data_IF_374814436487
#
_entry.id   IF_374814436487
#
_cell.length_a   1.000
_cell.length_b   1.000
_cell.length_c   1.000
_cell.angle_alpha   90.00
_cell.angle_beta   90.00
_cell.angle_gamma   90.00
#
_symmetry.space_group_name_H-M   'P 1'
#
loop_
_entity.id
_entity.type
_entity.pdbx_description
1 polymer ?
#
# COMPACT_ATOMS: atom_id res chain seq x y z
N UNK A 1 -21.27 -1.68 14.45
CA UNK A 1 -20.94 -3.27 14.55
C UNK A 1 -19.28 -3.17 15.26
N UNK A 2 -19.68 -4.24 16.50
CA UNK A 2 -18.45 -4.21 17.33
C UNK A 2 -17.14 -4.72 16.95
N UNK A 3 -16.29 -4.19 16.30
CA UNK A 3 -15.34 -5.29 15.61
C UNK A 3 -14.46 -5.80 17.16
N UNK A 4 -14.63 -6.97 17.07
CA UNK A 4 -14.09 -7.75 18.16
C UNK A 4 -12.67 -8.07 18.62
N UNK A 5 -12.25 -8.24 19.67
CA UNK A 5 -10.58 -8.07 20.08
C UNK A 5 -10.08 -9.24 19.56
N UNK A 6 -10.63 -10.04 18.62
CA UNK A 6 -10.07 -11.15 18.08
C UNK A 6 -9.52 -10.40 16.63
N UNK A 7 -9.86 -9.21 16.47
CA UNK A 7 -9.03 -8.43 14.83
C UNK A 7 -7.36 -7.85 15.71
N UNK A 8 -7.60 -7.55 17.10
CA UNK A 8 -6.74 -6.77 17.67
C UNK A 8 -5.38 -8.00 17.73
N UNK A 9 -6.22 -9.25 17.68
CA UNK A 9 -5.39 -10.65 18.44
C UNK A 9 -4.82 -11.08 16.83
N UNK A 10 -5.17 -10.93 16.26
CA UNK A 10 -4.58 -11.07 14.47
C UNK A 10 -3.10 -9.93 14.13
N UNK A 11 -3.50 -8.65 14.31
CA UNK A 11 -2.22 -8.03 14.23
C UNK A 11 -0.90 -7.90 15.31
N UNK A 12 -1.08 -8.63 16.59
CA UNK A 12 -0.74 -8.74 17.99
C UNK A 12 0.27 -10.25 17.36
N UNK A 13 -0.52 -11.12 16.67
CA UNK A 13 -0.08 -12.65 16.37
C UNK A 13 1.02 -12.17 14.85
N UNK A 14 1.28 -10.79 14.04
CA UNK A 14 2.01 -10.69 13.32
C UNK A 14 3.21 -9.79 13.83
N UNK A 15 3.49 -9.75 15.28
CA UNK A 15 4.58 -8.99 15.70
C UNK A 15 4.94 -10.22 16.45
N UNK A 16 4.79 -11.82 16.80
CA UNK A 16 5.63 -12.41 17.28
C UNK A 16 6.16 -13.33 16.08
N UNK A 17 5.25 -13.65 15.05
CA UNK A 17 5.79 -14.25 13.78
C UNK A 17 6.91 -13.87 12.45
N UNK A 18 7.06 -12.38 12.95
CA UNK A 18 8.20 -11.54 12.49
C UNK A 18 9.45 -12.12 13.10
N UNK A 19 9.93 -12.92 13.96
CA UNK A 19 10.98 -13.48 15.13
C UNK A 19 11.66 -14.43 14.01
N UNK A 20 11.07 -14.95 12.99
CA UNK A 20 11.87 -16.24 12.20
C UNK A 20 12.24 -16.07 10.89
N UNK A 21 11.18 -14.98 10.10
CA UNK A 21 11.59 -15.31 8.79
C UNK A 21 12.87 -15.22 8.20
N UNK A 22 13.99 -15.76 7.58
CA UNK A 22 14.91 -15.44 6.96
C UNK A 22 14.25 -15.42 5.31
N UNK A 23 14.63 -13.53 5.07
CA UNK A 23 14.66 -13.81 3.58
C UNK A 23 16.06 -14.26 2.82
N UNK A 24 15.68 -14.85 1.62
CA UNK A 24 16.62 -15.50 0.62
C UNK A 24 16.81 -14.67 -0.70
N UNK A 25 17.71 -13.46 -1.25
CA UNK A 25 17.79 -12.77 -1.78
C UNK A 25 18.85 -13.12 -3.25
N UNK A 26 17.94 -12.58 -4.31
CA UNK A 26 18.50 -12.78 -5.38
C UNK A 26 18.69 -11.37 -6.37
N UNK A 27 19.64 -11.06 -7.34
CA UNK A 27 19.61 -9.79 -8.03
C UNK A 27 19.19 -10.07 -9.49
N UNK A 28 17.92 -9.06 -10.17
CA UNK A 28 17.96 -9.87 -11.62
C UNK A 28 17.72 -8.79 -12.12
N UNK A 29 17.41 -8.87 -13.70
CA UNK A 29 17.29 -7.84 -14.72
C UNK A 29 16.08 -8.37 -15.14
N UNK A 30 15.01 -7.64 -15.06
CA UNK A 30 13.35 -7.77 -15.35
C UNK A 30 13.80 -7.76 -17.11
N UNK A 31 13.23 -8.97 -17.89
CA UNK A 31 13.08 -8.81 -19.35
C UNK A 31 11.77 -8.27 -19.95
N UNK A 32 11.40 -7.40 -20.48
CA UNK A 32 9.47 -7.16 -21.20
C UNK A 32 9.80 -7.85 -22.46
N UNK A 33 8.38 -8.78 -22.51
CA UNK A 33 8.01 -9.47 -23.49
C UNK A 33 7.48 -8.57 -24.79
N UNK A 34 6.81 -7.48 -24.74
CA UNK A 34 6.12 -7.21 -25.67
C UNK A 34 7.00 -5.89 -26.22
N UNK A 35 8.06 -5.99 -26.41
CA UNK A 35 8.87 -4.58 -26.88
C UNK A 35 9.10 -4.54 -28.00
N UNK A 36 8.42 -4.33 -29.05
CA UNK A 36 8.11 -3.61 -30.55
C UNK A 36 8.38 -4.64 -31.26
N UNK A 37 7.60 -5.52 -32.87
CA UNK A 37 8.11 -5.96 -33.64
C UNK A 37 7.19 -4.02 -34.61
N UNK A 38 8.66 -3.26 -35.09
CA UNK A 38 8.34 -2.44 -35.95
C UNK A 38 8.00 -2.46 -37.24
N UNK A 39 6.72 -1.85 -37.80
CA UNK A 39 5.96 -1.49 -38.86
C UNK A 39 4.77 -1.43 -38.99
N UNK A 40 4.47 0.11 -39.02
CA UNK A 40 3.57 0.96 -39.90
C UNK A 40 1.98 0.49 -39.43
N UNK A 41 1.10 1.54 -39.39
CA UNK A 41 -0.04 1.89 -39.37
C UNK A 41 -1.52 1.40 -38.70
N UNK A 42 -1.79 2.06 -37.77
CA UNK A 42 -3.20 2.59 -37.21
C UNK A 42 -3.33 1.57 -35.75
N UNK A 43 -3.36 2.58 -34.40
CA UNK A 43 -4.42 2.56 -33.99
C UNK A 43 -4.84 1.32 -32.83
N UNK A 44 -4.24 1.40 -31.43
CA UNK A 44 -5.35 1.07 -30.16
C UNK A 44 -5.23 -0.48 -29.82
N UNK A 45 -3.86 -1.09 -29.51
CA UNK A 45 -4.16 -1.48 -28.08
C UNK A 45 -2.90 -1.72 -27.37
N UNK A 46 -2.45 -0.28 -26.25
CA UNK A 46 -1.04 -0.41 -25.47
C UNK A 46 -1.59 -2.12 -24.66
N UNK A 47 -0.83 -3.15 -24.85
CA UNK A 47 -0.71 -4.27 -24.56
C UNK A 47 -0.46 -4.35 -23.08
N UNK A 48 -0.81 -4.77 -21.97
CA UNK A 48 -0.63 -5.17 -20.65
C UNK A 48 0.91 -5.36 -20.86
N UNK A 49 1.75 -4.68 -20.19
CA UNK A 49 3.17 -4.97 -19.74
C UNK A 49 3.28 -6.50 -19.29
N UNK A 50 4.18 -7.27 -20.12
CA UNK A 50 4.45 -9.07 -19.38
C UNK A 50 5.87 -8.93 -18.99
N UNK A 51 6.26 -8.98 -18.11
CA UNK A 51 7.68 -9.11 -17.70
C UNK A 51 8.56 -10.49 -16.95
N UNK A 52 9.68 -11.27 -17.78
CA UNK A 52 9.85 -12.23 -17.17
C UNK A 52 11.05 -11.61 -16.02
N UNK A 53 11.27 -12.48 -14.93
CA UNK A 53 11.89 -12.46 -13.71
C UNK A 53 12.88 -14.19 -13.73
N UNK A 54 14.25 -14.11 -13.63
CA UNK A 54 15.29 -15.47 -13.40
C UNK A 54 15.38 -15.50 -12.06
N UNK A 55 14.76 -15.81 -11.29
CA UNK A 55 15.08 -16.38 -9.95
C UNK A 55 14.98 -17.15 -9.16
N UNK A 56 15.40 -17.52 -8.34
CA UNK A 56 15.81 -18.91 -7.04
C UNK A 56 15.39 -20.49 -8.09
N UNK A 57 16.15 -20.35 -9.63
CA UNK A 57 16.21 -21.50 -9.99
C UNK A 57 15.13 -21.51 -11.49
N UNK A 58 13.86 -20.31 -11.28
CA UNK A 58 12.26 -20.32 -11.96
C UNK A 58 12.28 -19.37 -12.98
N UNK A 59 11.53 -19.59 -13.86
CA UNK A 59 11.09 -18.22 -14.78
C UNK A 59 9.69 -17.91 -13.91
N UNK A 60 9.60 -16.68 -13.70
CA UNK A 60 8.38 -16.05 -12.94
C UNK A 60 7.80 -14.64 -13.88
N UNK A 61 6.81 -14.88 -14.52
CA UNK A 61 6.26 -14.14 -15.52
C UNK A 61 5.26 -13.20 -14.87
N UNK A 62 6.10 -11.72 -14.84
CA UNK A 62 4.23 -11.62 -14.62
C UNK A 62 3.93 -10.62 -15.42
N UNK A 63 1.95 -11.08 -15.50
CA UNK A 63 1.00 -10.21 -16.17
C UNK A 63 0.53 -8.94 -15.87
N UNK A 64 0.42 -7.95 -16.28
CA UNK A 64 0.19 -6.68 -15.04
C UNK A 64 -0.78 -6.08 -15.80
N UNK A 65 -1.75 -5.14 -15.60
CA UNK A 65 -2.95 -4.52 -16.11
C UNK A 65 -2.83 -3.30 -14.74
N UNK A 66 -2.91 -2.34 -15.32
CA UNK A 66 -3.56 -0.99 -14.68
C UNK A 66 -4.53 -1.23 -13.64
N UNK A 67 -3.74 -0.66 -12.76
CA UNK A 67 -4.64 -1.06 -11.65
C UNK A 67 -4.65 0.69 -10.32
N UNK A 68 -6.00 1.17 -10.41
CA UNK A 68 -6.24 2.08 -9.48
C UNK A 68 -7.40 2.34 -8.24
N UNK A 69 -7.28 0.66 -8.17
CA UNK A 69 -9.05 0.62 -7.91
C UNK A 69 -8.45 0.76 -5.99
N UNK A 70 -7.62 0.77 -5.58
CA UNK A 70 -7.46 1.15 -4.45
C UNK A 70 -7.05 2.60 -4.11
N UNK A 71 -7.32 3.29 -4.70
CA UNK A 71 -7.39 5.01 -4.99
C UNK A 71 -8.91 5.58 -4.85
N UNK A 72 -9.30 6.38 -4.04
CA UNK A 72 -10.64 6.70 -4.19
C UNK A 72 -10.94 7.77 -5.29
N UNK A 73 -11.93 8.18 -6.31
CA UNK A 73 -11.94 8.84 -7.34
C UNK A 73 -12.09 10.79 -6.86
N UNK A 74 -11.93 10.59 -4.85
CA UNK A 74 -11.87 11.81 -4.69
C UNK A 74 -10.48 11.81 -3.89
N UNK A 75 -9.53 10.80 -4.65
CA UNK A 75 -7.84 10.71 -3.75
C UNK A 75 -7.34 12.37 -4.35
N UNK A 76 -6.77 12.90 -2.90
CA UNK A 76 -5.46 13.97 -2.76
C UNK A 76 -4.35 13.66 -1.82
N UNK A 77 -3.56 14.36 -2.19
CA UNK A 77 -2.23 14.43 -1.61
C UNK A 77 -1.97 15.89 -1.71
N UNK A 78 -1.88 15.91 -0.11
CA UNK A 78 -2.17 17.43 0.95
C UNK A 78 -0.18 16.92 1.27
N UNK A 79 0.29 18.68 1.57
CA UNK A 79 1.37 19.08 2.21
C UNK A 79 1.06 19.60 3.72
N UNK A 80 1.63 18.81 4.37
CA UNK A 80 1.23 19.42 5.90
C UNK A 80 2.69 19.82 6.59
N UNK A 81 2.79 21.14 6.23
CA UNK A 81 3.73 22.46 7.11
C UNK A 81 3.40 22.34 8.80
N UNK A 82 4.29 23.27 9.66
CA UNK A 82 4.05 23.91 10.79
C UNK A 82 3.02 25.01 10.73
N UNK A 83 2.96 25.87 10.08
CA UNK A 83 1.79 26.92 10.05
C UNK A 83 0.34 26.35 9.50
N UNK A 84 0.27 24.84 8.86
CA UNK A 84 -0.96 25.01 7.90
C UNK A 84 -1.36 24.17 9.21
N UNK A 85 -0.64 23.48 10.17
CA UNK A 85 -1.37 22.80 11.64
C UNK A 85 -1.79 23.92 12.84
N UNK A 86 -0.44 24.83 13.13
CA UNK A 86 -1.31 26.13 13.94
C UNK A 86 -2.36 26.25 13.77
N UNK A 87 -2.84 27.04 12.17
CA UNK A 87 -3.91 27.37 11.55
C UNK A 87 -5.47 26.24 12.11
N UNK A 88 -5.18 24.96 11.28
CA UNK A 88 -6.34 23.96 12.23
C UNK A 88 -6.56 24.31 13.45
N UNK A 89 -5.27 23.88 14.03
CA UNK A 89 -5.87 24.49 15.64
C UNK A 89 -6.21 25.25 16.27
N UNK A 90 -5.94 26.62 15.64
CA UNK A 90 -6.81 27.46 16.16
C UNK A 90 -8.40 27.92 15.24
N UNK A 91 -8.61 27.41 14.32
CA UNK A 91 -10.18 27.28 13.56
C UNK A 91 -11.12 26.15 14.45
N UNK A 92 -11.54 27.12 15.41
CA UNK A 92 -12.52 25.82 16.42
C UNK A 92 -13.67 25.70 15.60
N UNK A 93 -13.59 24.91 14.83
CA UNK A 93 -15.33 24.42 14.46
C UNK A 93 -15.58 24.92 12.68
N UNK A 94 -14.50 25.79 12.47
CA UNK A 94 -15.03 26.24 10.91
C UNK A 94 -13.54 25.82 10.28
N UNK A 95 -13.85 24.51 9.03
CA UNK A 95 -12.92 24.33 7.92
C UNK A 95 -12.57 25.63 7.33
N UNK A 96 -11.37 26.09 7.33
CA UNK A 96 -10.50 27.17 6.64
C UNK A 96 -10.73 27.31 5.32
N UNK A 97 -11.55 27.67 4.95
CA UNK A 97 -11.98 27.65 3.11
C UNK A 97 -10.54 28.52 3.10
N UNK A 98 -9.30 28.51 2.77
CA UNK A 98 -8.18 28.56 2.62
C UNK A 98 -8.32 29.28 0.73
N UNK A 99 -8.17 30.43 0.75
CA UNK A 99 -7.64 31.31 -0.47
C UNK A 99 -7.18 30.60 -1.13
N UNK A 100 -7.39 30.04 -2.23
CA UNK A 100 -6.35 29.81 -3.18
C UNK A 100 -6.17 30.65 -3.83
N UNK A 101 -4.82 30.88 -3.93
CA UNK A 101 -4.04 31.87 -4.65
C UNK A 101 -4.08 31.13 -5.98
N UNK A 102 -4.98 31.44 -6.75
CA UNK A 102 -5.93 31.21 -7.66
C UNK A 102 -4.44 31.54 -8.96
N UNK A 103 -3.88 31.10 -9.40
CA UNK A 103 -3.94 30.85 -11.10
C UNK A 103 -2.51 29.50 -11.54
N UNK A 104 -1.45 29.56 -10.68
CA UNK A 104 -0.31 28.93 -11.47
C UNK A 104 -0.27 27.10 -10.90
N UNK A 105 -0.84 26.74 -9.44
CA UNK A 105 -0.39 25.56 -8.98
C UNK A 105 -1.27 24.57 -9.00
N UNK A 106 -2.57 24.46 -9.22
CA UNK A 106 -3.70 23.50 -9.63
C UNK A 106 -3.34 22.44 -10.22
N UNK A 107 -2.78 23.32 -11.60
CA UNK A 107 -2.85 22.57 -12.58
C UNK A 107 -1.35 21.24 -12.78
N UNK A 108 -0.18 22.00 -11.90
CA UNK A 108 1.04 21.14 -11.69
C UNK A 108 1.03 19.76 -10.60
N UNK A 109 -0.36 20.08 -9.64
CA UNK A 109 -0.61 19.36 -8.86
C UNK A 109 -1.32 18.00 -9.23
N UNK A 110 -2.88 18.60 -9.97
CA UNK A 110 -3.23 17.64 -11.00
C UNK A 110 -2.32 16.89 -11.82
N UNK A 111 -1.53 17.34 -12.86
CA UNK A 111 -0.55 16.39 -13.80
C UNK A 111 -0.20 15.64 -13.17
N UNK A 112 0.68 15.95 -11.74
CA UNK A 112 1.87 15.07 -10.96
C UNK A 112 0.62 13.73 -9.91
N UNK A 113 -0.64 13.88 -9.64
CA UNK A 113 -1.95 12.92 -9.46
C UNK A 113 -1.89 12.04 -10.26
N UNK A 114 -2.10 12.77 -11.58
CA UNK A 114 -2.49 11.71 -12.86
C UNK A 114 -1.47 11.24 -13.28
N UNK A 115 -0.30 11.43 -13.14
CA UNK A 115 1.31 10.39 -13.38
C UNK A 115 1.45 9.57 -12.45
N UNK A 116 0.92 9.72 -11.08
CA UNK A 116 0.73 8.81 -10.01
C UNK A 116 0.04 7.66 -10.40
N UNK A 117 -1.31 8.07 -10.80
CA UNK A 117 -1.88 6.98 -10.90
C UNK A 117 -1.39 5.84 -11.98
N UNK A 118 -0.54 6.68 -13.06
CA UNK A 118 -0.44 5.17 -14.82
C UNK A 118 1.10 4.63 -13.43
N UNK A 119 1.32 4.72 -12.77
CA UNK A 119 2.64 4.05 -12.30
C UNK A 119 1.88 2.46 -11.28
N UNK A 120 0.55 2.16 -10.83
CA UNK A 120 0.39 0.71 -10.14
C UNK A 120 -0.49 0.15 -11.13
N UNK A 121 0.28 -1.58 -10.88
CA UNK A 121 -0.17 -2.50 -11.55
C UNK A 121 -0.72 -3.74 -10.65
N UNK A 122 -1.58 -4.65 -11.07
CA UNK A 122 -2.09 -5.37 -10.79
C UNK A 122 -1.86 -6.63 -11.61
N UNK A 123 -1.98 -7.62 -10.98
CA UNK A 123 -1.97 -9.54 -11.82
C UNK A 123 -1.82 -10.89 -11.37
N UNK A 124 -0.98 -11.56 -12.39
CA UNK A 124 -0.79 -12.53 -11.90
C UNK A 124 0.21 -12.88 -12.42
N UNK A 125 0.85 -14.38 -11.76
CA UNK A 125 2.58 -15.12 -12.32
C UNK A 125 2.18 -16.16 -12.90
N UNK A 126 2.42 -15.77 -14.26
CA UNK A 126 2.20 -17.17 -15.33
C UNK A 126 0.67 -17.24 -15.69
N UNK A 127 0.24 -18.31 -15.41
CA UNK A 127 -0.75 -19.00 -15.78
C UNK A 127 -1.46 -19.65 -14.31
N UNK A 128 -0.96 -18.88 -13.22
CA UNK A 128 -1.70 -19.29 -11.69
C UNK A 128 -2.47 -17.87 -11.82
N UNK A 129 -4.05 -18.48 -11.69
CA UNK A 129 -5.20 -17.25 -11.30
C UNK A 129 -5.28 -16.84 -9.93
N UNK A 130 -4.22 -17.69 -8.75
CA UNK A 130 -4.76 -17.89 -7.27
C UNK A 130 -2.80 -16.94 -6.96
N UNK A 131 -2.38 -16.48 -7.73
CA UNK A 131 -0.91 -15.87 -7.72
C UNK A 131 -1.52 -14.10 -7.47
N UNK A 132 -0.46 -13.10 -6.94
CA UNK A 132 -1.12 -12.16 -7.20
C UNK A 132 -0.14 -11.62 -7.47
N UNK A 133 0.36 -10.00 -8.18
CA UNK A 133 0.90 -8.97 -8.27
C UNK A 133 0.23 -7.65 -7.99
N UNK A 134 1.02 -7.04 -7.12
CA UNK A 134 0.98 -5.50 -6.86
C UNK A 134 2.34 -4.91 -7.26
N UNK A 135 2.60 -3.98 -8.18
CA UNK A 135 4.03 -3.42 -8.34
C UNK A 135 3.30 -2.23 -9.27
N UNK A 136 4.56 -1.16 -8.46
CA UNK A 136 4.26 0.07 -9.60
C UNK A 136 5.76 -0.01 -10.73
N UNK A 137 5.48 0.69 -11.92
CA UNK A 137 6.46 0.72 -12.53
C UNK A 137 7.55 2.19 -12.77
N UNK A 138 6.86 3.02 -12.40
CA UNK A 138 7.13 4.22 -12.26
C UNK A 138 8.92 4.49 -12.28
N UNK A 139 9.65 3.72 -11.06
CA UNK A 139 11.11 3.84 -10.90
C UNK A 139 11.72 2.91 -11.08
N UNK A 140 11.04 1.92 -11.72
CA UNK A 140 11.46 0.47 -11.87
C UNK A 140 10.15 -0.34 -11.37
N UNK A 141 10.43 -1.96 -10.91
CA UNK A 141 9.53 -2.35 -10.66
C UNK A 141 9.74 -2.68 -8.93
N UNK A 142 9.00 -1.97 -8.36
CA UNK A 142 8.64 -1.73 -6.94
C UNK A 142 7.08 -2.57 -6.42
N UNK A 143 7.20 -3.68 -5.65
CA UNK A 143 6.05 -4.16 -5.28
C UNK A 143 5.98 -5.44 -4.79
N UNK A 144 5.12 -6.40 -4.54
CA UNK A 144 5.10 -7.73 -4.34
C UNK A 144 4.22 -8.42 -5.13
N UNK A 145 4.62 -9.62 -5.20
CA UNK A 145 4.02 -10.91 -5.47
C UNK A 145 3.89 -12.43 -4.90
N UNK A 146 2.84 -13.00 -4.88
CA UNK A 146 2.62 -14.33 -4.26
C UNK A 146 2.55 -15.43 -5.93
N UNK A 147 3.20 -15.80 -5.41
CA UNK A 147 3.36 -17.15 -6.34
C UNK A 147 3.62 -18.65 -5.99
N UNK A 148 2.81 -19.71 -5.98
CA UNK A 148 2.80 -20.91 -5.10
C UNK A 148 2.35 -21.02 -3.64
N UNK A 149 1.86 -20.41 -3.44
CA UNK A 149 2.11 -19.42 -1.48
C UNK A 149 3.22 -19.25 -1.13
N UNK A 150 4.09 -18.95 -1.80
CA UNK A 150 5.54 -18.02 -1.45
C UNK A 150 5.20 -16.40 -1.73
N UNK A 151 5.43 -15.96 -0.66
CA UNK A 151 5.91 -14.29 -0.75
C UNK A 151 6.82 -13.76 -1.56
N UNK A 152 6.80 -12.71 -2.05
CA UNK A 152 7.98 -12.17 -3.30
C UNK A 152 7.60 -10.43 -3.18
N UNK A 153 9.17 -9.98 -2.56
CA UNK A 153 9.36 -8.83 -2.79
C UNK A 153 10.23 -7.98 -3.80
N UNK A 154 9.89 -7.17 -5.10
CA UNK A 154 10.76 -6.85 -5.67
C UNK A 154 10.94 -5.39 -5.44
N UNK A 155 12.09 -4.76 -5.45
CA UNK A 155 12.69 -3.72 -5.58
C UNK A 155 13.89 -3.29 -6.69
N UNK A 156 13.98 -2.24 -6.93
CA UNK A 156 15.09 -1.82 -7.87
C UNK A 156 16.14 -1.51 -6.81
N UNK A 157 17.22 -1.72 -7.18
CA UNK A 157 18.62 -2.28 -6.89
C UNK A 157 19.68 -0.34 -6.93
N UNK A 158 18.87 0.07 -7.56
CA UNK A 158 19.50 1.76 -7.70
C UNK A 158 18.20 2.49 -7.74
N UNK A 159 17.85 3.40 -7.02
CA UNK A 159 16.66 4.50 -6.97
C UNK A 159 17.33 5.23 -7.71
N UNK A 160 17.36 5.56 -9.59
CA UNK A 160 17.72 6.19 -10.27
C UNK A 160 16.54 6.87 -10.82
N UNK A 161 16.42 8.28 -10.50
CA UNK A 161 15.48 9.25 -10.98
C UNK A 161 15.04 9.10 -12.38
N UNK A 162 13.76 8.99 -12.71
CA UNK A 162 12.66 9.02 -14.21
C UNK A 162 14.06 8.66 -14.61
N UNK A 163 14.01 7.47 -15.60
CA UNK A 163 14.82 7.20 -17.11
C UNK A 163 13.45 6.52 -17.55
N UNK A 164 13.36 6.38 -19.03
CA UNK A 164 11.79 5.69 -19.24
C UNK A 164 12.57 4.32 -19.76
N UNK A 165 13.44 3.91 -19.46
CA UNK A 165 13.94 2.37 -19.27
C UNK A 165 14.06 1.77 -18.17
N UNK A 166 13.12 2.54 -16.64
CA UNK A 166 13.56 2.30 -15.55
C UNK A 166 13.21 0.70 -14.92
N UNK A 167 12.56 0.06 -15.97
CA UNK A 167 11.77 -1.45 -15.02
C UNK A 167 12.89 -2.64 -15.80
N UNK A 168 13.75 -2.07 -16.50
CA UNK A 168 14.97 -3.27 -17.11
C UNK A 168 16.16 -2.75 -16.22
N UNK A 169 15.95 -2.09 -15.38
CA UNK A 169 17.68 -2.12 -14.30
C UNK A 169 17.68 -3.24 -13.60
N UNK A 170 18.77 -3.05 -12.71
CA UNK A 170 19.01 -4.10 -11.58
C UNK A 170 18.11 -4.24 -10.84
N UNK A 171 17.36 -5.41 -10.55
CA UNK A 171 16.46 -5.05 -9.10
C UNK A 171 16.94 -6.44 -7.87
N UNK A 172 16.29 -6.17 -6.85
CA UNK A 172 16.85 -7.04 -6.14
C UNK A 172 15.43 -7.77 -5.66
N UNK A 173 15.40 -9.25 -5.93
CA UNK A 173 13.92 -10.28 -5.15
C UNK A 173 14.50 -11.16 -3.68
N UNK A 174 13.39 -10.72 -2.69
CA UNK A 174 13.46 -10.95 -1.46
C UNK A 174 12.40 -12.07 -1.61
N UNK A 175 12.65 -13.30 -1.49
CA UNK A 175 11.57 -14.85 -1.04
C UNK A 175 11.61 -14.90 0.42
N UNK A 176 10.11 -14.89 0.75
CA UNK A 176 10.44 -14.98 2.31
C UNK A 176 10.42 -16.95 2.77
N UNK A 177 11.32 -17.17 3.20
CA UNK A 177 11.37 -18.50 3.98
C UNK A 177 10.53 -18.43 5.07
N UNK A 178 9.92 -19.57 5.39
CA UNK A 178 8.89 -19.98 6.37
C UNK A 178 10.03 -20.60 6.76
N UNK A 179 9.94 -20.96 8.50
CA UNK A 179 11.35 -21.56 9.24
C UNK A 179 10.39 -23.21 9.78
N UNK A 180 10.39 -24.02 8.84
CA UNK A 180 9.45 -25.08 8.85
C UNK A 180 8.80 -26.02 10.29
N UNK A 181 8.95 -24.88 11.32
CA UNK A 181 8.81 -25.66 12.59
C UNK A 181 8.43 -24.32 13.56
N UNK A 182 7.07 -23.95 13.33
CA UNK A 182 6.17 -23.39 14.36
C UNK A 182 4.97 -22.98 13.59
N UNK A 183 4.08 -23.24 13.71
CA UNK A 183 2.62 -23.24 13.40
C UNK A 183 2.27 -21.56 13.38
N UNK A 184 2.37 -20.74 12.38
CA UNK A 184 1.87 -19.71 12.00
C UNK A 184 2.33 -19.35 10.28
N UNK A 185 2.18 -20.03 9.23
CA UNK A 185 2.54 -19.96 7.81
C UNK A 185 1.30 -18.76 8.30
N UNK A 186 1.74 -17.52 7.95
CA UNK A 186 1.14 -16.15 7.87
C UNK A 186 0.35 -15.80 6.89
N UNK A 187 -0.01 -16.12 5.54
CA UNK A 187 -0.58 -16.02 4.58
C UNK A 187 -1.52 -16.95 3.98
N UNK A 188 -1.12 -18.11 3.33
CA UNK A 188 -2.25 -19.22 3.06
C UNK A 188 -1.86 -20.62 3.25
N UNK A 189 -2.37 -21.21 3.71
CA UNK A 189 -3.00 -22.82 3.87
C UNK A 189 -3.53 -23.17 3.05
N UNK A 190 -3.12 -24.04 2.00
CA UNK A 190 -4.18 -24.73 1.21
C UNK A 190 -4.37 -26.02 2.33
N UNK A 191 -5.87 -25.82 2.71
CA UNK A 191 -6.74 -26.87 3.45
C UNK A 191 -7.24 -27.93 2.28
N UNK A 192 -6.02 -29.00 2.16
CA UNK A 192 -6.78 -29.72 0.85
C UNK A 192 -7.40 -31.18 1.77
N UNK A 193 -8.68 -31.17 1.89
CA UNK A 193 -9.61 -32.13 2.47
C UNK A 193 -10.03 -32.76 3.82
N UNK A 194 -11.08 -32.28 4.50
CA UNK A 194 -12.07 -33.94 4.70
C UNK A 194 -13.76 -33.60 4.72
N UNK A 195 -14.40 -34.03 3.63
CA UNK A 195 -15.60 -33.98 3.66
C UNK A 195 -16.34 -34.41 4.76
N UNK A 196 -16.90 -33.58 5.45
CA UNK A 196 -18.13 -33.99 5.91
C UNK A 196 -19.11 -32.92 6.00
N UNK A 197 -20.22 -33.06 5.18
CA UNK A 197 -21.32 -32.59 5.09
C UNK A 197 -22.36 -32.33 6.56
N UNK A 198 -22.74 -30.65 7.03
CA UNK A 198 -23.21 -30.48 7.61
C UNK A 198 -24.08 -29.38 6.79
N UNK A 199 -25.19 -29.16 5.97
CA UNK A 199 -25.61 -28.47 5.32
C UNK A 199 -26.18 -27.09 6.43
N UNK A 200 -24.73 -26.44 6.79
CA UNK A 200 -25.33 -24.94 7.76
C UNK A 200 -25.88 -23.87 6.80
N UNK A 201 -26.98 -23.54 7.06
CA UNK A 201 -27.89 -22.35 6.44
C UNK A 201 -27.12 -21.35 5.95
N UNK A 202 -27.55 -20.94 4.58
CA UNK A 202 -26.40 -19.59 4.06
C UNK A 202 -27.04 -18.32 5.16
N UNK A 203 -26.02 -17.69 5.59
CA UNK A 203 -25.89 -16.44 6.37
C UNK A 203 -24.66 -15.59 5.70
N UNK A 204 -25.28 -14.68 5.04
CA UNK A 204 -24.46 -13.78 4.87
C UNK A 204 -24.14 -13.56 3.02
N UNK A 205 -24.89 -12.49 2.42
CA UNK A 205 -24.36 -12.59 0.91
C UNK A 205 -22.78 -11.63 1.41
N UNK A 206 -22.44 -12.38 0.59
CA UNK A 206 -20.87 -11.28 0.92
C UNK A 206 -21.09 -9.75 -0.17
N UNK A 207 -21.25 -8.98 0.60
CA UNK A 207 -21.45 -7.55 -0.15
C UNK A 207 -20.23 -6.77 -0.45
N UNK A 208 -19.34 -6.18 -1.11
CA UNK A 208 -18.24 -6.10 -1.50
C UNK A 208 -18.14 -4.93 -0.06
N UNK A 209 -17.07 -4.55 0.58
CA UNK A 209 -17.17 -3.97 1.98
C UNK A 209 -15.79 -2.84 1.52
N UNK A 210 -15.84 -1.13 1.68
CA UNK A 210 -14.52 -0.64 1.31
C UNK A 210 -14.26 0.12 2.92
N UNK A 211 -12.64 0.16 2.73
CA UNK A 211 -11.95 0.64 4.09
C UNK A 211 -12.00 2.39 3.61
N UNK A 212 -12.18 3.09 3.85
CA UNK A 212 -11.56 4.51 3.88
C UNK A 212 -10.35 4.78 4.66
N UNK A 213 -9.44 4.89 3.87
CA UNK A 213 -7.84 5.02 4.38
C UNK A 213 -7.47 6.39 4.18
N UNK A 214 -6.86 6.88 5.12
CA UNK A 214 -5.84 7.99 4.93
C UNK A 214 -4.43 7.61 5.50
N UNK A 215 -3.42 7.53 4.32
CA UNK A 215 -2.46 7.29 4.67
C UNK A 215 -1.47 8.35 5.03
N UNK A 216 -0.72 8.72 5.51
CA UNK A 216 0.21 9.50 6.11
C UNK A 216 1.95 9.29 6.76
N UNK A 217 2.59 9.84 5.74
CA UNK A 217 3.93 9.83 6.10
C UNK A 217 4.34 11.10 6.73
N UNK A 218 5.10 10.71 7.87
CA UNK A 218 5.74 11.49 8.61
C UNK A 218 7.12 11.87 7.92
N UNK A 219 7.35 13.21 8.76
CA UNK A 219 8.87 14.04 8.56
C UNK A 219 10.25 13.25 8.11
N UNK A 220 9.93 12.21 8.97
CA UNK A 220 11.09 11.21 9.03
C UNK A 220 11.09 10.27 7.43
N UNK A 221 10.32 9.69 7.24
CA UNK A 221 10.12 9.08 5.81
C UNK A 221 9.87 10.30 4.48
N UNK A 222 9.33 11.48 5.13
CA UNK A 222 9.41 12.43 3.95
C UNK A 222 10.78 12.96 3.82
N UNK A 223 11.85 12.84 4.56
CA UNK A 223 13.38 13.23 4.69
C UNK A 223 13.97 12.12 3.78
N UNK A 224 13.88 10.77 4.21
CA UNK A 224 14.23 9.72 3.26
C UNK A 224 13.73 9.48 2.51
N UNK A 225 12.28 9.28 1.97
CA UNK A 225 12.58 9.23 0.68
C UNK A 225 12.40 10.38 -0.21
N UNK A 226 12.54 11.44 -0.02
CA UNK A 226 12.68 12.80 -0.42
C UNK A 226 11.24 12.70 -1.76
N UNK A 227 11.29 13.23 -3.43
CA UNK A 227 10.11 13.14 -3.89
C UNK A 227 9.80 11.57 -4.35
N UNK A 228 10.14 10.69 -3.74
CA UNK A 228 9.97 9.55 -4.21
C UNK A 228 8.65 8.89 -3.08
N UNK A 229 8.66 9.72 -2.41
CA UNK A 229 7.58 9.30 -0.79
C UNK A 229 6.21 8.91 -1.54
N UNK A 230 5.75 9.58 -2.19
CA UNK A 230 4.22 9.57 -2.72
C UNK A 230 4.52 8.41 -3.59
N UNK A 231 5.16 7.48 -4.11
CA UNK A 231 4.96 6.22 -5.17
C UNK A 231 5.51 5.82 -4.12
N UNK A 232 6.50 5.70 -3.14
CA UNK A 232 6.47 4.56 -2.31
C UNK A 232 5.41 4.01 -1.15
N UNK A 233 4.53 4.62 -0.89
CA UNK A 233 3.47 4.88 0.16
C UNK A 233 3.03 4.32 -0.65
N UNK A 234 2.24 5.17 -1.78
CA UNK A 234 0.90 4.03 -2.19
C UNK A 234 1.48 2.47 -3.10
N UNK A 235 2.59 2.12 -3.57
CA UNK A 235 3.02 0.97 -3.73
C UNK A 235 2.81 0.12 -2.83
N UNK A 236 3.36 0.32 -1.32
CA UNK A 236 2.72 -0.23 -0.13
C UNK A 236 1.49 -0.33 -0.20
N UNK A 237 0.38 0.92 -0.20
CA UNK A 237 -1.08 0.90 -0.53
C UNK A 237 -1.68 -0.28 -1.78
N UNK A 238 -1.14 -0.12 -2.64
CA UNK A 238 -1.58 -1.30 -3.59
C UNK A 238 -1.28 -2.54 -3.12
N UNK A 239 -0.17 -2.97 -2.92
CA UNK A 239 0.12 -4.33 -1.89
C UNK A 239 -0.75 -4.72 -1.29
N UNK A 240 -1.40 -3.91 -0.20
CA UNK A 240 -2.46 -3.86 0.74
C UNK A 240 -3.35 -4.41 0.32
N UNK A 241 -4.09 -3.46 -0.32
CA UNK A 241 -5.20 -4.00 -1.36
C UNK A 241 -5.08 -5.11 -1.86
N UNK A 242 -4.33 -5.80 -2.95
CA UNK A 242 -4.29 -6.29 -3.96
C UNK A 242 -4.67 -7.71 -2.34
N UNK A 243 -3.77 -7.66 -1.26
CA UNK A 243 -3.71 -8.82 -0.31
C UNK A 243 -4.86 -8.93 0.30
N UNK A 244 -5.59 -7.67 0.67
CA UNK A 244 -6.92 -7.73 0.90
C UNK A 244 -8.17 -8.47 -0.07
N UNK A 245 -7.93 -8.45 -1.23
CA UNK A 245 -8.77 -8.69 -2.39
C UNK A 245 -8.33 -10.47 -2.52
N UNK A 246 -7.42 -10.80 -1.69
CA UNK A 246 -7.15 -12.55 -1.93
C UNK A 246 -8.28 -13.28 -1.64
N UNK A 247 -8.67 -14.54 -2.29
CA UNK A 247 -9.72 -14.96 -2.16
C UNK A 247 -9.62 -16.16 -1.10
N UNK A 248 -8.22 -16.18 0.21
CA UNK A 248 -8.07 -16.47 1.04
C UNK A 248 -9.09 -15.81 2.28
N UNK A 249 -9.18 -14.85 2.23
CA UNK A 249 -9.71 -14.06 3.54
C UNK A 249 -11.67 -14.14 2.94
N UNK A 250 -12.08 -15.10 2.31
CA UNK A 250 -13.21 -15.48 2.24
C UNK A 250 -14.59 -14.18 2.24
N UNK A 251 -14.09 -12.98 2.88
CA UNK A 251 -14.65 -12.24 3.15
C UNK A 251 -14.02 -10.72 2.01
N UNK A 252 -15.01 -9.65 1.05
CA UNK A 252 -14.90 -9.04 -0.35
C UNK A 252 -14.33 -7.72 0.55
N UNK A 253 -13.23 -7.36 0.87
CA UNK A 253 -12.69 -6.10 1.58
C UNK A 253 -12.15 -5.55 0.32
N UNK A 254 -12.27 -4.38 0.42
CA UNK A 254 -11.56 -3.07 -0.60
C UNK A 254 -10.91 -2.20 0.28
N UNK A 255 -9.84 -2.03 0.34
CA UNK A 255 -9.07 -0.53 1.16
C UNK A 255 -8.87 0.30 0.31
N UNK A 256 -9.18 1.12 0.53
CA UNK A 256 -9.35 2.29 -0.44
C UNK A 256 -8.44 3.86 0.21
N UNK A 257 -7.60 4.26 -0.30
CA UNK A 257 -6.84 5.77 -0.27
C UNK A 257 -7.65 6.96 -0.61
N UNK A 258 -8.29 7.62 0.52
CA UNK A 258 -9.12 8.27 0.31
C UNK A 258 -8.20 10.08 0.13
N UNK A 259 -7.22 9.48 1.16
CA UNK A 259 -6.20 11.14 1.11
C UNK A 259 -4.62 10.76 1.71
N UNK A 260 -3.77 11.26 1.24
CA UNK A 260 -2.37 11.09 1.77
C UNK A 260 -1.57 12.32 2.04
N UNK A 261 -1.47 12.41 3.93
CA UNK A 261 -0.91 13.07 3.85
C UNK A 261 0.66 13.50 4.18
N UNK A 262 1.59 14.56 3.42
CA UNK A 262 2.64 13.91 3.26
C UNK A 262 3.16 15.47 4.69
N UNK A 263 3.99 15.07 5.57
CA UNK A 263 3.82 16.13 6.82
C UNK A 263 6.11 16.02 6.09
N UNK A 264 5.60 17.52 6.30
CA UNK A 264 7.42 18.40 5.95
C UNK A 264 8.01 18.50 7.19
N UNK A 265 7.63 19.37 8.10
CA UNK A 265 8.17 19.39 9.43
C UNK A 265 7.85 18.84 10.93
N UNK A 266 8.87 18.57 11.31
CA UNK A 266 8.36 17.41 12.45
C UNK A 266 7.37 17.95 13.49
N UNK A 267 7.25 19.00 13.63
CA UNK A 267 6.48 19.92 14.65
C UNK A 267 4.78 19.95 13.97
N UNK A 268 4.62 20.03 12.61
CA UNK A 268 3.36 19.96 11.68
C UNK A 268 2.84 18.49 12.22
N UNK A 269 3.69 17.08 12.23
CA UNK A 269 3.17 15.65 12.41
C UNK A 269 2.51 15.23 13.99
N UNK A 270 2.49 14.18 14.23
CA UNK A 270 1.88 13.95 15.51
C UNK A 270 2.88 13.69 16.01
N UNK A 271 2.86 13.82 17.37
CA UNK A 271 3.98 13.96 18.25
C UNK A 271 3.81 12.38 18.69
N UNK A 272 5.34 11.65 18.17
CA UNK A 272 5.43 10.34 18.27
C UNK A 272 5.97 9.77 19.92
N UNK A 273 6.01 8.86 20.25
CA UNK A 273 6.49 8.69 21.81
C UNK A 273 7.06 7.54 22.30
N UNK A 274 7.89 7.11 22.74
CA UNK A 274 8.23 5.68 23.23
C UNK A 274 7.03 4.80 23.33
N UNK A 275 6.15 5.52 24.12
CA UNK A 275 4.98 4.46 24.53
C UNK A 275 4.72 4.39 23.44
N UNK A 276 3.91 3.10 22.94
CA UNK A 276 3.10 2.60 21.35
C UNK A 276 1.50 3.25 21.71
N UNK A 277 1.18 3.21 22.93
CA UNK A 277 -0.33 3.32 23.14
C UNK A 277 -0.11 5.00 23.50
N UNK A 278 0.41 6.10 24.06
CA UNK A 278 0.68 7.20 23.90
C UNK A 278 0.63 7.93 22.27
N UNK A 279 1.76 7.02 21.64
CA UNK A 279 1.82 7.39 20.36
C UNK A 279 0.85 7.54 19.14
N UNK A 280 -0.01 6.16 19.33
CA UNK A 280 -1.50 5.98 18.84
C UNK A 280 -2.69 6.99 19.42
N UNK A 281 -2.74 7.14 20.44
CA UNK A 281 -3.06 8.34 21.01
C UNK A 281 -3.11 9.39 20.71
N UNK A 282 -2.11 10.10 20.40
CA UNK A 282 -1.47 11.29 20.12
C UNK A 282 -1.74 11.51 18.24
N UNK A 283 -1.47 10.46 17.41
CA UNK A 283 -1.92 10.33 16.04
C UNK A 283 -3.57 10.35 15.96
N UNK A 284 -4.46 9.63 17.16
CA UNK A 284 -5.70 9.92 16.99
C UNK A 284 -6.09 11.18 16.64
N UNK A 285 -5.84 12.14 17.99
CA UNK A 285 -6.01 13.83 18.08
C UNK A 285 -5.47 14.20 17.34
N UNK A 286 -4.12 14.09 16.15
CA UNK A 286 -3.67 14.98 15.33
C UNK A 286 -5.01 14.64 13.95
N UNK A 287 -5.03 13.19 13.75
CA UNK A 287 -5.63 13.34 12.43
C UNK A 287 -7.15 13.53 12.24
N UNK A 288 -7.68 13.64 13.08
CA UNK A 288 -9.10 14.03 13.41
C UNK A 288 -9.28 15.47 12.36
N UNK A 289 -8.18 16.30 13.02
CA UNK A 289 -8.20 17.90 12.51
C UNK A 289 -7.99 17.49 10.66
N UNK A 290 -8.40 16.65 10.18
CA UNK A 290 -8.13 16.44 8.63
C UNK A 290 -9.26 15.10 8.30
N UNK A 291 -9.93 15.01 9.12
CA UNK A 291 -10.89 14.07 8.89
C UNK A 291 -12.81 15.00 9.33
N UNK A 292 -13.16 15.10 8.14
CA UNK A 292 -14.90 15.86 7.76
C UNK A 292 -15.43 15.18 8.90
N UNK A 293 -16.44 16.15 9.76
CA UNK A 293 -16.82 15.15 10.37
C UNK A 293 -18.29 14.22 9.97
N UNK A 294 -18.59 14.50 9.18
CA UNK A 294 -19.60 13.53 7.70
C UNK A 294 -19.00 13.01 7.03
N UNK A 295 -19.77 11.48 7.73
CA UNK A 295 -19.47 10.51 6.59
C UNK A 295 -19.81 9.93 5.55
N UNK A 296 -20.46 11.44 4.81
CA UNK A 296 -20.67 11.72 3.66
C UNK A 296 -20.03 12.51 2.87
N UNK A 297 -18.69 12.78 3.36
CA UNK A 297 -17.99 13.68 2.76
C UNK A 297 -17.46 12.93 2.39
N UNK A 298 -17.16 13.08 0.53
CA UNK A 298 -16.17 12.35 -0.55
C UNK A 298 -14.38 12.04 0.12
N UNK A 299 -13.87 12.85 1.35
CA UNK A 299 -12.98 13.06 2.18
C UNK A 299 -12.82 12.39 3.76
N UNK A 300 -13.97 12.00 4.06
CA UNK A 300 -13.91 10.92 4.56
C UNK A 300 -13.96 10.16 4.76
N UNK A 301 -12.59 9.57 5.99
CA UNK A 301 -12.33 7.91 6.21
C UNK A 301 -12.49 7.47 7.21
N UNK A 302 -12.46 6.21 7.15
CA UNK A 302 -12.79 4.62 8.53
C UNK A 302 -11.41 4.35 8.85
N UNK A 303 -10.20 4.44 8.37
CA UNK A 303 -9.25 4.50 9.43
C UNK A 303 -7.79 5.12 8.67
N UNK A 304 -6.95 5.45 9.42
CA UNK A 304 -5.67 6.40 9.42
C UNK A 304 -4.39 5.49 9.73
N UNK A 305 -3.29 5.53 8.84
CA UNK A 305 -2.36 4.60 8.77
C UNK A 305 -1.02 5.42 8.76
N UNK A 306 -0.39 5.35 9.53
CA UNK A 306 1.10 6.15 10.03
C UNK A 306 2.01 5.42 9.65
N UNK A 307 3.01 5.96 8.27
CA UNK A 307 4.28 5.45 8.36
C UNK A 307 5.24 6.40 8.87
N UNK A 308 6.32 6.22 9.66
CA UNK A 308 7.05 6.48 10.27
C UNK A 308 8.67 5.51 9.89
N UNK A 309 9.50 6.14 10.01
CA UNK A 309 11.03 5.53 10.44
C UNK A 309 11.71 5.55 11.57
N UNK A 310 11.03 5.83 12.92
CA UNK A 310 10.77 6.28 14.03
C UNK A 310 10.95 4.48 14.97
N UNK A 311 11.60 3.87 14.97
CA UNK A 311 11.72 3.11 15.72
C UNK A 311 12.04 3.45 17.18
N UNK A 312 10.79 3.41 17.83
CA UNK A 312 10.39 4.06 19.49
C UNK A 312 9.56 2.50 20.09
N UNK A 313 10.67 1.15 20.00
CA UNK A 313 10.20 0.59 20.65
C UNK A 313 10.63 -1.17 19.91
N UNK A 314 12.13 -1.38 20.89
CA UNK A 314 12.65 -2.90 20.17
C UNK A 314 13.41 -2.61 18.63
N UNK A 315 14.37 -4.06 18.63
CA UNK A 315 15.07 -4.57 17.43
C UNK A 315 14.43 -4.44 16.51
N UNK A 316 14.51 -3.61 15.53
CA UNK A 316 14.11 -3.87 14.04
C UNK A 316 12.53 -4.25 13.53
N UNK A 317 11.77 -3.24 13.41
CA UNK A 317 10.60 -2.96 12.63
C UNK A 317 10.04 -1.33 12.67
N UNK A 318 9.98 -1.51 10.91
CA UNK A 318 9.13 -0.37 10.70
C UNK A 318 7.65 -0.04 11.69
N UNK A 319 7.65 0.78 12.03
CA UNK A 319 5.81 1.03 12.72
C UNK A 319 4.95 1.19 11.65
N UNK A 320 4.32 0.70 11.40
CA UNK A 320 3.23 0.93 10.87
C UNK A 320 2.31 1.23 11.88
N UNK A 321 1.54 2.25 12.36
CA UNK A 321 0.99 2.41 13.30
C UNK A 321 -0.61 2.66 12.54
N UNK A 322 -1.67 1.32 12.48
CA UNK A 322 -2.70 1.34 12.27
C UNK A 322 -4.32 1.61 13.04
N UNK A 323 -4.86 2.60 12.83
CA UNK A 323 -6.24 2.95 13.76
C UNK A 323 -7.27 2.77 12.63
N UNK A 324 -8.34 2.12 13.42
CA UNK A 324 -9.47 2.22 12.74
C UNK A 324 -10.36 3.29 13.59
N UNK A 325 -11.52 4.38 12.99
CA UNK A 325 -11.97 5.31 13.56
C UNK A 325 -13.09 4.59 14.61
N UNK A 326 -12.88 4.08 15.28
CA UNK A 326 -14.07 3.37 16.77
C UNK A 326 -15.10 4.30 16.16
N UNK A 327 -16.30 3.73 16.20
CA UNK A 327 -17.81 3.95 16.94
C UNK A 327 -17.55 3.85 18.46
#
# INVERSE_FOLDING_TARGET
MRITPRFVSLLLCLVNAALASQFESEEVVPVRINSRIGGRFWKRSEENPIFTLKAFGRNLTLNLIPDTSFLSPAFNIQGVSAGYTATLRSASGAQPELRSDHNGSKNRTQESEGRLRRCFFSGNVGQDENSLVAVSLCSGIFGSFISEGKEYLIEPKLRSGQRPDSAEQLHVIRRRILAENRGVSLLFTHGGSDARREARRKRFVSEPRFIETLAVADSTMTHFYGDEIKHYVLTLMSMVAQLYKHPSIKNSVNIVVVKMLVVEDEEAGPELSSNGGVALRNFCSWQQLFNPPSQRHPEHYDTAMLFTREVRGGPLACCLLVMSSGF
#
